data_IF_788881607675
#
_entry.id   IF_788881607675
#
_cell.length_a   1.000
_cell.length_b   1.000
_cell.length_c   1.000
_cell.angle_alpha   90.00
_cell.angle_beta   90.00
_cell.angle_gamma   90.00
#
_symmetry.space_group_name_H-M   'P 1'
#
loop_
_entity.id
_entity.type
_entity.pdbx_description
1 polymer ?
#
# COMPACT_ATOMS: atom_id res chain seq x y z
N UNK A 1 -0.68 2.04 32.95
CA UNK A 1 0.86 1.83 32.75
C UNK A 1 1.49 1.39 34.05
N UNK A 2 2.21 1.08 34.16
CA UNK A 2 2.99 -0.19 35.25
C UNK A 2 2.88 -1.16 35.81
N UNK A 3 2.31 -1.85 34.61
CA UNK A 3 2.50 -3.27 35.47
C UNK A 3 2.48 -4.50 33.78
N UNK A 4 2.97 -4.22 32.86
CA UNK A 4 3.48 -5.26 32.00
C UNK A 4 5.21 -5.28 31.34
N UNK A 5 5.89 -4.88 32.24
CA UNK A 5 7.37 -4.38 32.03
C UNK A 5 7.95 -5.72 32.47
N UNK A 6 7.27 -6.37 33.32
CA UNK A 6 7.61 -8.30 34.16
C UNK A 6 8.10 -9.11 32.91
N UNK A 7 7.31 -9.41 31.95
CA UNK A 7 7.73 -10.52 31.40
C UNK A 7 9.06 -11.06 30.59
N UNK A 8 9.93 -10.00 30.14
CA UNK A 8 10.42 -9.74 29.37
C UNK A 8 12.10 -10.42 30.10
N UNK A 9 12.32 -10.95 31.27
CA UNK A 9 13.22 -11.05 32.30
C UNK A 9 13.87 -12.63 32.53
N UNK A 10 12.93 -13.63 32.07
CA UNK A 10 13.01 -14.96 32.85
C UNK A 10 13.71 -15.63 32.16
N UNK A 11 14.23 -15.28 30.93
CA UNK A 11 15.11 -16.60 29.48
C UNK A 11 16.94 -15.96 30.57
N UNK A 12 17.05 -15.23 30.78
CA UNK A 12 18.66 -14.64 30.93
C UNK A 12 19.48 -15.11 31.46
N UNK A 13 19.47 -16.27 32.39
CA UNK A 13 20.22 -16.77 33.67
C UNK A 13 20.07 -18.58 33.30
N UNK A 14 21.22 -18.60 32.93
CA UNK A 14 21.92 -20.29 33.00
C UNK A 14 23.09 -20.45 31.97
N UNK A 15 24.43 -20.23 32.46
CA UNK A 15 25.40 -20.62 31.65
C UNK A 15 26.45 -19.89 32.42
N UNK A 16 26.94 -20.43 33.69
CA UNK A 16 28.27 -20.19 34.21
C UNK A 16 28.77 -22.07 34.88
N UNK A 17 29.83 -22.69 34.25
CA UNK A 17 30.85 -23.77 34.59
C UNK A 17 32.31 -24.00 33.96
N UNK A 18 32.46 -24.12 34.75
CA UNK A 18 34.42 -24.08 34.40
C UNK A 18 34.85 -25.21 33.58
N UNK A 19 35.71 -25.02 32.88
CA UNK A 19 36.49 -25.96 32.09
C UNK A 19 37.64 -25.68 31.10
N UNK A 20 39.15 -26.09 31.11
CA UNK A 20 40.31 -25.85 30.30
C UNK A 20 40.03 -26.71 29.14
N UNK A 21 40.90 -26.42 28.37
CA UNK A 21 42.22 -27.32 27.34
C UNK A 21 41.77 -27.55 25.57
N UNK A 22 42.33 -26.35 24.84
CA UNK A 22 43.05 -26.99 23.48
C UNK A 22 42.34 -27.07 21.85
N UNK A 23 43.36 -26.25 21.28
CA UNK A 23 42.92 -25.84 19.90
C UNK A 23 42.84 -27.29 18.90
N UNK A 24 41.95 -27.34 17.71
CA UNK A 24 42.12 -26.53 16.44
C UNK A 24 41.23 -26.55 15.71
N UNK A 25 41.08 -25.36 14.67
CA UNK A 25 40.38 -25.49 13.29
C UNK A 25 38.81 -25.47 12.84
N UNK A 26 38.16 -25.20 11.90
CA UNK A 26 38.39 -24.52 11.33
C UNK A 26 37.16 -22.86 11.81
N UNK A 27 36.64 -21.58 11.12
CA UNK A 27 35.90 -20.75 11.58
C UNK A 27 34.63 -21.28 11.22
N UNK A 28 33.95 -21.64 12.35
CA UNK A 28 32.30 -21.77 12.11
C UNK A 28 31.10 -20.81 11.91
N UNK A 29 30.84 -20.71 10.90
CA UNK A 29 29.57 -19.52 10.47
C UNK A 29 29.28 -18.89 11.92
N UNK A 30 29.45 -18.13 12.44
CA UNK A 30 29.12 -17.35 13.29
C UNK A 30 27.23 -16.86 13.81
N UNK A 31 26.92 -18.03 13.97
CA UNK A 31 25.45 -17.94 14.83
C UNK A 31 25.37 -16.58 15.24
N UNK A 32 24.41 -15.74 14.69
CA UNK A 32 23.87 -14.46 15.07
C UNK A 32 23.62 -14.29 17.03
N UNK A 33 24.94 -14.14 17.87
CA UNK A 33 24.53 -14.14 19.06
C UNK A 33 22.84 -13.29 19.54
N UNK A 34 22.03 -12.48 18.35
CA UNK A 34 21.13 -11.76 18.88
C UNK A 34 20.02 -11.95 18.19
N UNK A 35 18.84 -11.63 18.56
CA UNK A 35 17.37 -11.67 18.05
C UNK A 35 17.78 -10.22 16.79
N UNK A 36 17.17 -10.50 15.81
CA UNK A 36 16.99 -9.66 14.35
C UNK A 36 15.87 -9.55 13.76
N UNK A 37 15.73 -8.42 13.27
CA UNK A 37 13.94 -7.81 13.06
C UNK A 37 14.26 -7.30 11.40
N UNK A 38 13.32 -7.72 10.59
CA UNK A 38 13.27 -7.07 9.03
C UNK A 38 11.64 -7.20 9.01
N UNK A 39 11.81 -6.32 8.21
CA UNK A 39 10.45 -5.51 7.72
C UNK A 39 10.05 -4.84 6.47
N UNK A 40 8.55 -4.74 6.23
CA UNK A 40 8.78 -4.45 4.47
C UNK A 40 7.06 -3.62 5.26
N UNK A 41 6.85 -2.99 3.81
CA UNK A 41 5.54 -2.13 4.44
C UNK A 41 4.38 -3.31 4.85
N UNK A 42 4.35 -4.28 4.73
CA UNK A 42 3.41 -5.00 4.99
C UNK A 42 3.09 -5.76 6.53
N UNK A 43 4.71 -5.99 7.08
CA UNK A 43 4.93 -6.78 8.09
C UNK A 43 6.39 -6.56 8.82
N UNK A 44 6.59 -6.67 10.25
CA UNK A 44 7.48 -7.25 11.05
C UNK A 44 7.69 -8.32 11.14
N UNK A 45 9.43 -9.05 11.15
CA UNK A 45 9.48 -10.29 11.27
C UNK A 45 10.64 -10.11 12.26
N UNK A 46 10.51 -10.92 13.19
CA UNK A 46 11.51 -11.25 13.76
C UNK A 46 12.32 -12.52 13.80
N UNK A 47 13.60 -12.75 13.83
CA UNK A 47 13.69 -13.91 13.65
C UNK A 47 14.68 -14.29 15.21
N UNK A 48 14.46 -15.30 15.55
CA UNK A 48 14.58 -15.29 17.35
C UNK A 48 16.19 -16.70 17.08
N UNK A 49 17.07 -16.43 17.85
CA UNK A 49 18.08 -17.72 17.88
C UNK A 49 17.64 -18.42 18.46
N UNK A 50 17.41 -19.69 18.35
CA UNK A 50 17.27 -20.94 19.10
C UNK A 50 18.74 -21.77 19.40
N UNK A 51 18.54 -23.14 20.38
CA UNK A 51 18.99 -23.93 20.68
C UNK A 51 19.91 -24.76 19.58
N UNK A 52 19.00 -25.06 18.69
CA UNK A 52 18.83 -25.85 17.69
C UNK A 52 18.78 -24.76 16.08
N UNK A 53 18.93 -23.79 16.12
CA UNK A 53 17.93 -22.88 14.81
C UNK A 53 17.71 -21.37 14.93
N UNK A 54 16.75 -21.02 14.06
CA UNK A 54 16.34 -19.86 14.96
C UNK A 54 14.35 -20.22 14.26
N UNK A 55 13.74 -19.24 14.97
CA UNK A 55 12.37 -19.32 14.85
C UNK A 55 12.27 -18.01 13.83
N UNK A 56 11.23 -18.15 13.44
CA UNK A 56 10.50 -16.40 13.13
C UNK A 56 8.93 -16.27 13.53
N UNK A 57 9.39 -14.99 14.18
CA UNK A 57 8.33 -14.38 15.00
C UNK A 57 7.69 -13.24 14.09
N UNK A 58 6.28 -12.74 14.40
CA UNK A 58 5.71 -11.83 13.84
C UNK A 58 4.52 -11.12 14.67
N UNK A 59 4.74 -10.02 15.09
CA UNK A 59 3.77 -9.45 15.86
C UNK A 59 2.36 -8.75 15.07
N UNK A 60 1.13 -9.84 15.44
CA UNK A 60 -0.17 -9.58 15.31
C UNK A 60 -1.13 -8.51 16.56
N UNK A 61 -1.58 -7.47 16.54
CA UNK A 61 -2.15 -6.64 17.07
C UNK A 61 -3.49 -7.48 16.88
N UNK A 62 -4.14 -7.37 18.25
CA UNK A 62 -4.92 -7.90 18.54
C UNK A 62 -6.00 -7.49 20.04
N UNK A 63 -7.23 -7.72 20.41
CA UNK A 63 -8.04 -7.07 20.82
C UNK A 63 -8.00 -6.27 22.51
N UNK A 64 -6.81 -7.65 23.05
CA UNK A 64 -6.48 -7.43 24.38
C UNK A 64 -4.52 -7.85 24.37
N UNK A 65 -3.95 -6.49 23.22
CA UNK A 65 -2.96 -6.48 22.79
C UNK A 65 -1.71 -7.30 22.17
N UNK A 66 -1.10 -7.12 21.88
CA UNK A 66 0.12 -8.11 20.82
C UNK A 66 0.52 -9.37 21.03
N UNK A 67 -0.24 -10.15 20.00
CA UNK A 67 0.26 -11.79 20.24
C UNK A 67 1.02 -12.02 18.81
N UNK A 68 2.14 -12.22 19.66
CA UNK A 68 2.89 -12.91 19.17
C UNK A 68 2.70 -14.56 18.19
N UNK A 69 2.69 -14.89 17.08
CA UNK A 69 2.68 -15.87 16.75
C UNK A 69 4.33 -16.21 16.34
N UNK A 70 4.27 -17.60 16.46
CA UNK A 70 5.89 -18.43 15.85
C UNK A 70 5.86 -19.04 15.38
N UNK A 71 6.64 -19.20 14.05
CA UNK A 71 6.52 -19.94 13.43
C UNK A 71 8.30 -20.61 13.50
N UNK A 72 8.30 -22.11 13.35
CA UNK A 72 9.42 -22.54 13.25
C UNK A 72 10.36 -22.87 12.01
N UNK A 73 11.72 -22.61 11.55
CA UNK A 73 12.59 -22.60 10.45
C UNK A 73 12.99 -24.09 11.03
N UNK A 74 13.16 -24.87 9.97
CA UNK A 74 13.88 -25.94 9.82
C UNK A 74 15.68 -25.82 9.17
N UNK A 75 16.22 -26.23 9.35
CA UNK A 75 17.30 -26.04 8.65
C UNK A 75 17.24 -26.90 7.45
N UNK A 76 17.76 -26.09 6.26
CA UNK A 76 18.22 -27.37 5.30
C UNK A 76 19.43 -27.27 4.73
N UNK A 77 20.03 -26.02 4.56
CA UNK A 77 21.09 -25.79 3.89
C UNK A 77 21.83 -24.60 4.82
N UNK A 78 22.77 -24.28 4.04
CA UNK A 78 23.12 -22.87 4.87
C UNK A 78 22.56 -21.27 4.72
N UNK A 79 22.38 -20.72 5.65
CA UNK A 79 21.14 -19.67 5.18
C UNK A 79 20.18 -19.92 4.36
N UNK A 80 19.82 -21.04 4.68
CA UNK A 80 18.40 -21.52 4.00
C UNK A 80 17.76 -22.26 4.91
N UNK A 81 15.90 -21.64 5.09
CA UNK A 81 15.02 -22.92 5.84
C UNK A 81 14.48 -22.61 5.09
N UNK A 82 13.46 -23.84 5.76
CA UNK A 82 11.80 -24.27 5.52
C UNK A 82 10.92 -23.45 6.53
N UNK A 83 9.91 -23.12 6.26
CA UNK A 83 8.94 -22.46 7.24
C UNK A 83 7.81 -23.34 7.37
N UNK A 84 8.07 -23.81 8.29
CA UNK A 84 6.97 -25.23 8.98
C UNK A 84 5.15 -24.67 9.22
N UNK A 85 5.09 -23.58 9.37
CA UNK A 85 4.02 -23.26 9.48
C UNK A 85 3.18 -21.69 8.79
N UNK A 86 2.14 -21.67 8.85
CA UNK A 86 1.30 -20.40 7.45
C UNK A 86 1.30 -19.50 8.44
N UNK A 87 1.89 -17.81 7.78
CA UNK A 87 1.75 -16.52 8.15
C UNK A 87 0.63 -16.13 7.62
N UNK A 88 0.52 -14.91 7.59
CA UNK A 88 -0.56 -13.91 7.00
C UNK A 88 -0.21 -13.54 5.53
N UNK A 89 0.85 -13.47 5.03
CA UNK A 89 1.28 -13.41 4.35
C UNK A 89 2.44 -14.27 3.24
N UNK A 90 2.99 -15.25 4.41
CA UNK A 90 3.93 -16.58 3.79
C UNK A 90 3.60 -17.73 4.25
N UNK A 91 3.74 -18.46 2.99
CA UNK A 91 2.76 -19.79 3.66
C UNK A 91 4.06 -21.20 4.37
N UNK A 92 3.32 -21.76 4.50
CA UNK A 92 3.92 -23.01 4.98
C UNK A 92 5.02 -23.82 3.84
N UNK A 93 5.97 -24.45 4.15
CA UNK A 93 6.97 -24.74 3.16
C UNK A 93 7.66 -23.73 2.13
N UNK A 94 7.38 -22.39 2.70
CA UNK A 94 8.37 -21.49 1.61
C UNK A 94 9.59 -21.57 2.29
N UNK A 95 10.77 -21.17 1.30
CA UNK A 95 11.79 -21.62 1.45
C UNK A 95 12.08 -19.72 2.20
N UNK A 96 12.83 -19.57 3.28
CA UNK A 96 13.47 -18.88 4.06
C UNK A 96 14.76 -18.72 3.62
N UNK A 97 15.46 -17.63 3.50
CA UNK A 97 17.06 -17.33 2.99
C UNK A 97 17.04 -15.66 3.99
N UNK A 98 18.64 -15.76 4.20
CA UNK A 98 19.14 -14.71 4.84
C UNK A 98 20.50 -14.19 3.92
N UNK A 99 20.38 -13.06 4.00
CA UNK A 99 21.63 -12.67 2.93
C UNK A 99 22.81 -13.00 3.94
N UNK A 100 24.09 -12.92 3.15
CA UNK A 100 25.22 -12.97 3.96
C UNK A 100 25.47 -10.95 4.64
N UNK A 101 25.44 -11.48 6.02
CA UNK A 101 25.92 -10.50 7.24
C UNK A 101 24.06 -10.27 7.58
N UNK A 102 23.14 -10.50 7.05
CA UNK A 102 21.83 -10.63 7.39
C UNK A 102 21.16 -9.10 7.51
N UNK A 103 21.64 -8.81 6.38
CA UNK A 103 20.99 -7.23 5.71
C UNK A 103 19.45 -7.75 5.39
N UNK A 104 18.97 -8.97 5.11
CA UNK A 104 17.43 -9.33 4.28
C UNK A 104 17.59 -10.57 5.04
N UNK A 105 16.08 -10.79 5.12
CA UNK A 105 15.33 -11.84 4.75
C UNK A 105 14.43 -12.20 3.81
N UNK A 106 14.62 -13.10 3.09
CA UNK A 106 13.87 -13.29 1.98
C UNK A 106 12.65 -14.64 2.43
N UNK A 107 11.58 -14.28 2.25
CA UNK A 107 10.56 -15.46 2.72
C UNK A 107 9.23 -15.65 1.24
N UNK A 108 9.17 -16.75 0.83
CA UNK A 108 8.64 -16.74 -0.19
C UNK A 108 8.89 -16.07 -1.26
N UNK A 109 7.96 -15.25 -1.30
CA UNK A 109 8.35 -13.81 -2.96
C UNK A 109 8.90 -12.90 -1.97
N UNK A 110 8.72 -12.66 -0.43
CA UNK A 110 8.76 -11.09 -0.05
C UNK A 110 9.81 -11.47 0.39
N UNK A 111 10.41 -9.80 0.47
CA UNK A 111 12.19 -9.59 0.85
C UNK A 111 11.98 -8.55 1.70
N UNK A 112 12.27 -8.85 3.20
CA UNK A 112 12.35 -8.00 4.24
C UNK A 112 13.63 -7.52 4.77
N UNK A 113 14.16 -6.59 4.21
CA UNK A 113 15.51 -5.29 4.64
C UNK A 113 15.44 -5.74 6.55
N UNK A 114 16.48 -6.04 6.77
CA UNK A 114 17.33 -5.97 8.03
C UNK A 114 16.69 -4.62 8.81
N UNK A 115 15.99 -4.44 10.07
CA UNK A 115 16.06 -3.19 10.74
C UNK A 115 16.65 -3.58 11.85
N UNK A 116 17.30 -1.86 12.59
CA UNK A 116 18.20 -2.37 13.57
C UNK A 116 16.60 -1.66 14.56
N UNK A 117 16.13 -2.99 15.48
CA UNK A 117 15.31 -3.08 16.39
C UNK A 117 15.69 -1.61 17.58
N UNK A 118 15.30 -0.93 17.78
CA UNK A 118 15.46 0.11 19.49
C UNK A 118 14.82 -0.44 20.12
N UNK A 119 13.48 -1.47 19.83
CA UNK A 119 13.06 -1.70 21.26
C UNK A 119 11.81 -1.51 21.08
N UNK A 120 10.80 -0.83 20.18
CA UNK A 120 9.58 -0.10 20.03
C UNK A 120 8.63 -0.69 19.10
N UNK A 121 7.16 -0.79 18.78
CA UNK A 121 6.56 -1.58 18.31
C UNK A 121 5.81 -0.83 16.68
N UNK A 122 4.98 -1.24 16.19
CA UNK A 122 4.56 -0.73 14.43
C UNK A 122 4.19 0.50 14.75
N UNK A 123 3.50 1.09 15.75
CA UNK A 123 2.94 2.27 16.09
C UNK A 123 4.29 3.74 15.48
N UNK A 124 5.30 3.02 16.13
CA UNK A 124 6.85 3.94 15.42
C UNK A 124 7.04 4.11 14.00
N UNK A 125 6.04 3.05 13.60
CA UNK A 125 6.31 2.94 11.60
C UNK A 125 5.74 4.33 10.84
N UNK A 126 4.58 4.79 11.92
CA UNK A 126 3.79 6.23 11.66
C UNK A 126 4.12 7.24 12.83
N UNK A 127 5.40 7.27 13.38
CA UNK A 127 5.44 8.53 14.59
C UNK A 127 5.46 10.09 13.97
N UNK A 128 6.26 10.08 12.91
CA UNK A 128 7.01 11.07 11.92
C UNK A 128 6.57 10.91 10.79
N UNK A 129 5.80 11.62 10.10
CA UNK A 129 5.76 11.66 8.68
C UNK A 129 7.05 12.54 7.81
N UNK A 130 7.26 11.70 6.53
CA UNK A 130 8.33 12.43 5.88
C UNK A 130 7.73 13.86 5.76
N UNK A 131 9.02 14.77 5.19
CA UNK A 131 8.22 15.93 4.86
C UNK A 131 8.01 16.09 3.75
N UNK A 132 7.46 17.01 3.24
CA UNK A 132 6.53 17.36 2.13
C UNK A 132 8.05 17.55 0.98
N UNK A 133 7.88 16.97 0.10
CA UNK A 133 8.53 17.25 -1.18
C UNK A 133 8.28 18.71 -1.63
N UNK A 134 9.34 19.22 -2.06
CA UNK A 134 9.25 20.66 -2.88
C UNK A 134 8.62 20.47 -4.24
N UNK A 135 7.59 21.68 -4.25
CA UNK A 135 6.42 21.64 -5.43
C UNK A 135 7.15 21.67 -6.44
N UNK A 136 8.37 22.03 -7.00
CA UNK A 136 9.10 22.20 -8.12
C UNK A 136 9.59 20.65 -8.43
N UNK A 137 10.28 20.24 -7.70
CA UNK A 137 10.79 18.90 -7.35
C UNK A 137 9.86 17.96 -7.80
N UNK A 138 8.58 18.18 -7.14
CA UNK A 138 7.50 16.93 -7.09
C UNK A 138 6.78 17.24 -8.22
N UNK A 139 6.56 17.96 -9.16
CA UNK A 139 6.58 18.20 -10.48
C UNK A 139 7.15 17.33 -11.97
N UNK A 140 8.48 17.09 -10.93
CA UNK A 140 9.48 15.81 -12.25
C UNK A 140 8.75 14.39 -11.88
N UNK A 141 8.05 14.35 -10.90
CA UNK A 141 7.51 12.58 -10.50
C UNK A 141 6.70 12.50 -10.96
N UNK A 142 6.61 11.35 -11.97
CA UNK A 142 5.89 10.78 -12.80
C UNK A 142 6.28 9.38 -14.30
N UNK A 143 5.31 8.84 -14.62
CA UNK A 143 5.71 7.84 -15.75
C UNK A 143 6.63 8.70 -16.77
N UNK A 144 7.69 8.40 -17.68
CA UNK A 144 8.39 8.41 -18.48
C UNK A 144 8.57 7.50 -19.97
N UNK A 145 8.37 7.72 -21.06
CA UNK A 145 8.10 6.40 -21.99
C UNK A 145 9.01 7.01 -22.83
N UNK A 146 9.94 6.08 -23.70
CA UNK A 146 11.03 6.23 -25.10
C UNK A 146 11.69 4.95 -25.25
N UNK A 147 11.77 5.26 -26.29
CA UNK A 147 12.82 3.54 -27.07
C UNK A 147 11.70 2.42 -26.51
N UNK A 148 10.95 2.38 -26.50
CA UNK A 148 10.16 0.82 -25.80
C UNK A 148 10.23 0.63 -24.08
N UNK A 149 10.54 1.23 -23.42
CA UNK A 149 10.73 1.20 -22.32
C UNK A 149 9.75 2.17 -21.20
N UNK A 150 9.30 1.87 -20.17
CA UNK A 150 8.43 2.87 -19.60
C UNK A 150 9.67 2.78 -18.22
N UNK A 151 9.64 3.93 -17.49
CA UNK A 151 10.49 4.57 -16.47
C UNK A 151 9.08 5.35 -15.60
N UNK A 152 9.98 5.15 -14.12
CA UNK A 152 9.22 5.80 -12.99
C UNK A 152 10.12 6.22 -12.30
N UNK A 153 10.26 7.91 -12.26
CA UNK A 153 10.23 9.02 -11.46
C UNK A 153 9.76 8.86 -10.06
N UNK A 154 10.32 9.06 -9.08
CA UNK A 154 10.00 9.38 -7.65
C UNK A 154 10.51 9.40 -6.58
N UNK A 155 10.00 10.31 -6.02
CA UNK A 155 10.66 10.75 -4.88
C UNK A 155 11.55 9.14 -4.00
N UNK A 156 12.26 9.26 -3.29
CA UNK A 156 12.50 8.07 -1.85
C UNK A 156 13.90 9.23 -1.33
N UNK A 157 13.83 9.14 0.19
CA UNK A 157 14.48 9.97 1.00
C UNK A 157 14.56 11.29 0.62
N UNK A 158 13.45 12.07 0.27
CA UNK A 158 14.02 13.46 -0.46
C UNK A 158 14.26 13.24 -1.41
N UNK A 159 14.98 12.71 -2.12
CA UNK A 159 16.12 13.02 -3.39
C UNK A 159 15.06 12.00 -4.63
N UNK A 160 15.35 12.62 -5.92
CA UNK A 160 14.50 11.56 -7.01
C UNK A 160 14.98 10.48 -6.92
N UNK A 161 14.30 9.55 -7.63
CA UNK A 161 14.96 8.27 -7.99
C UNK A 161 13.96 7.97 -9.01
N UNK A 162 14.96 6.85 -10.28
CA UNK A 162 14.38 6.31 -11.43
C UNK A 162 14.07 4.92 -11.19
N UNK A 163 13.15 4.40 -10.93
CA UNK A 163 12.92 3.14 -11.71
C UNK A 163 12.78 2.61 -13.10
N UNK A 164 13.60 1.27 -13.30
CA UNK A 164 13.49 0.91 -14.94
C UNK A 164 12.58 -0.59 -14.12
N UNK A 165 11.89 -0.45 -15.71
CA UNK A 165 10.91 -1.56 -16.02
C UNK A 165 12.02 -2.89 -16.56
N UNK A 166 12.30 -3.44 -15.68
CA UNK A 166 13.01 -4.75 -15.89
C UNK A 166 12.26 -5.56 -17.06
N UNK A 167 10.99 -6.26 -16.44
CA UNK A 167 9.93 -7.00 -17.14
C UNK A 167 8.80 -5.94 -17.62
N UNK A 168 8.40 -6.90 -19.15
CA UNK A 168 7.70 -6.35 -20.02
C UNK A 168 5.94 -6.42 -18.95
N UNK A 169 5.47 -5.74 -18.61
CA UNK A 169 3.84 -5.82 -17.64
C UNK A 169 4.54 -5.85 -16.13
N UNK A 170 5.69 -5.24 -15.93
CA UNK A 170 5.81 -5.08 -14.10
C UNK A 170 4.67 -3.85 -13.96
N UNK A 171 3.28 -4.00 -13.56
CA UNK A 171 2.74 -2.85 -13.83
C UNK A 171 2.88 -1.88 -12.11
N UNK A 172 3.29 -2.85 -11.24
CA UNK A 172 3.44 -2.22 -9.86
C UNK A 172 5.13 -2.07 -9.99
N UNK A 173 6.31 -2.01 -10.32
CA UNK A 173 7.37 -1.78 -10.51
C UNK A 173 7.85 -3.00 -9.68
N UNK A 174 7.54 -3.66 -9.04
CA UNK A 174 8.54 -4.76 -7.53
C UNK A 174 9.64 -5.25 -8.21
N UNK A 175 9.69 -5.35 -9.29
CA UNK A 175 10.75 -5.87 -9.78
C UNK A 175 11.89 -4.78 -10.25
N UNK A 176 11.76 -3.66 -10.62
CA UNK A 176 12.49 -2.43 -10.94
C UNK A 176 13.86 -2.60 -10.16
N UNK A 177 14.90 -2.11 -11.27
CA UNK A 177 15.73 -1.78 -10.68
C UNK A 177 15.70 0.07 -10.50
N UNK A 178 16.65 -0.16 -9.02
CA UNK A 178 16.11 1.42 -8.76
C UNK A 178 17.63 2.61 -8.53
N UNK A 179 17.73 3.72 -9.24
CA UNK A 179 18.83 4.62 -9.46
C UNK A 179 18.52 5.68 -8.69
N UNK A 180 19.65 6.46 -7.68
CA UNK A 180 19.39 7.63 -7.28
C UNK A 180 19.80 9.18 -8.58
N UNK A 181 18.82 9.61 -8.51
CA UNK A 181 19.28 10.96 -9.46
C UNK A 181 19.52 11.65 -8.34
N UNK A 182 20.98 12.50 -8.37
CA UNK A 182 21.91 13.16 -7.48
C UNK A 182 21.46 14.54 -7.91
N UNK A 183 21.02 15.42 -8.07
CA UNK A 183 20.28 17.03 -8.43
C UNK A 183 21.86 17.42 -8.60
N UNK A 184 22.44 18.11 -9.57
CA UNK A 184 23.04 19.01 -9.81
C UNK A 184 22.91 20.58 -9.85
N UNK A 185 21.87 21.24 -10.62
CA UNK A 185 21.52 22.41 -10.80
C UNK A 185 20.16 22.37 -11.94
N UNK A 186 18.93 22.91 -11.02
CA UNK A 186 17.48 23.35 -11.67
C UNK A 186 16.97 21.79 -12.12
N UNK A 187 17.13 21.75 -13.34
CA UNK A 187 16.25 20.08 -13.65
C UNK A 187 17.56 19.28 -14.26
N UNK A 188 18.92 19.32 -14.03
CA UNK A 188 19.98 18.64 -14.73
C UNK A 188 20.35 17.84 -13.04
N UNK A 189 20.07 16.08 -13.41
CA UNK A 189 20.87 15.30 -12.26
C UNK A 189 21.49 14.55 -12.91
N UNK A 190 21.91 13.63 -12.13
CA UNK A 190 23.57 12.67 -12.29
C UNK A 190 22.27 11.73 -11.65
N UNK A 191 21.98 10.96 -13.17
CA UNK A 191 21.84 8.85 -12.60
C UNK A 191 23.44 8.43 -11.99
N UNK A 192 23.45 7.81 -10.66
CA UNK A 192 24.44 7.13 -10.38
C UNK A 192 24.16 5.95 -10.90
N UNK A 193 25.02 4.68 -10.80
CA UNK A 193 24.69 3.30 -11.11
C UNK A 193 26.43 2.82 -10.27
N UNK A 194 25.99 2.31 -9.05
CA UNK A 194 26.68 2.03 -8.24
C UNK A 194 26.57 0.35 -8.54
N UNK A 195 28.37 -0.41 -8.91
CA UNK A 195 28.11 -1.49 -9.12
C UNK A 195 29.16 -1.82 -7.76
N UNK A 196 29.51 -3.28 -7.43
CA UNK A 196 30.22 -3.69 -6.21
C UNK A 196 32.01 -3.60 -6.73
N UNK A 197 32.19 -3.09 -8.06
CA UNK A 197 33.47 -2.78 -8.43
C UNK A 197 33.71 -1.62 -9.90
N UNK A 198 32.37 -0.81 -9.71
CA UNK A 198 32.16 0.04 -10.81
C UNK A 198 31.37 1.37 -10.79
N UNK A 199 31.03 2.49 -10.44
CA UNK A 199 30.50 3.48 -10.80
C UNK A 199 30.30 4.07 -11.72
N UNK A 200 29.20 4.07 -12.77
CA UNK A 200 28.92 4.60 -14.15
C UNK A 200 28.08 5.58 -13.47
N UNK A 201 27.89 6.55 -14.28
CA UNK A 201 26.83 7.78 -14.35
C UNK A 201 27.00 8.15 -15.63
N UNK A 202 25.40 8.74 -15.54
CA UNK A 202 24.85 9.36 -17.01
C UNK A 202 24.23 10.25 -16.52
N UNK A 203 24.50 11.73 -17.54
CA UNK A 203 23.67 13.58 -16.88
C UNK A 203 22.17 13.11 -17.08
N UNK A 204 21.49 13.05 -16.56
CA UNK A 204 19.96 13.66 -16.82
C UNK A 204 19.51 14.85 -16.43
N UNK A 205 18.94 15.16 -17.62
CA UNK A 205 17.82 16.15 -17.63
C UNK A 205 16.24 16.24 -18.19
N UNK A 206 15.69 16.86 -17.42
CA UNK A 206 14.37 17.23 -17.27
C UNK A 206 13.50 18.61 -18.21
N UNK A 207 12.61 18.14 -19.33
CA UNK A 207 12.33 19.48 -19.46
C UNK A 207 10.88 19.89 -19.06
N UNK A 208 10.51 21.15 -18.79
CA UNK A 208 9.02 21.05 -18.55
C UNK A 208 8.30 22.11 -19.56
N UNK A 209 6.97 22.21 -18.96
CA UNK A 209 5.95 23.06 -19.82
C UNK A 209 5.91 24.64 -18.68
N UNK A 210 5.34 25.39 -19.56
CA UNK A 210 4.86 26.77 -19.29
C UNK A 210 4.12 26.83 -18.09
N UNK A 211 3.91 25.67 -17.13
CA UNK A 211 3.30 25.44 -15.90
C UNK A 211 4.48 25.40 -14.96
N UNK A 212 5.54 24.72 -15.47
CA UNK A 212 6.74 23.99 -14.55
C UNK A 212 6.42 22.72 -14.31
N UNK A 213 5.31 21.73 -15.28
CA UNK A 213 5.67 20.10 -15.17
C UNK A 213 6.47 19.63 -15.74
N UNK A 214 7.36 18.86 -15.35
CA UNK A 214 8.29 18.07 -16.30
C UNK A 214 7.08 17.55 -17.83
N UNK A 215 7.69 17.37 -18.71
CA UNK A 215 6.69 16.73 -19.51
C UNK A 215 7.85 15.69 -20.74
N UNK A 216 9.32 16.15 -20.34
CA UNK A 216 9.94 15.02 -20.61
C UNK A 216 11.44 14.80 -19.74
N UNK A 217 12.40 13.91 -19.29
CA UNK A 217 13.32 13.74 -19.40
C UNK A 217 14.55 12.90 -20.49
N UNK A 218 15.56 13.23 -20.47
CA UNK A 218 16.77 12.87 -20.97
C UNK A 218 17.58 12.22 -20.31
N UNK A 219 18.33 10.96 -20.70
CA UNK A 219 19.46 10.32 -20.44
C UNK A 219 20.57 10.15 -21.11
N UNK A 220 21.75 10.54 -21.14
CA UNK A 220 22.27 11.15 -21.92
C UNK A 220 21.66 11.05 -23.52
N UNK A 221 22.03 10.13 -24.39
CA UNK A 221 21.17 10.11 -25.98
C UNK A 221 20.06 10.12 -26.15
N UNK A 222 19.39 9.22 -24.76
CA UNK A 222 17.85 9.10 -24.80
C UNK A 222 16.93 10.27 -24.49
N UNK A 223 15.56 9.77 -25.06
CA UNK A 223 14.57 10.99 -24.45
C UNK A 223 13.66 9.69 -24.52
N UNK A 224 12.83 10.39 -23.38
CA UNK A 224 11.40 9.86 -22.86
C UNK A 224 10.80 10.94 -22.22
N UNK A 225 9.31 10.85 -23.16
CA UNK A 225 8.00 11.42 -22.97
C UNK A 225 7.12 11.51 -21.80
N UNK A 226 7.07 12.73 -21.12
CA UNK A 226 6.16 12.04 -19.97
C UNK A 226 4.80 11.49 -20.37
N UNK A 227 4.73 10.44 -19.53
CA UNK A 227 3.00 10.14 -19.79
C UNK A 227 2.11 10.75 -18.67
N UNK A 228 1.52 11.36 -19.18
CA UNK A 228 0.23 12.15 -17.90
C UNK A 228 -0.45 10.96 -17.52
N UNK A 229 -0.43 10.65 -16.35
CA UNK A 229 -2.02 10.04 -15.81
C UNK A 229 -3.21 11.34 -15.72
N UNK A 230 -4.39 11.08 -15.87
CA UNK A 230 -4.95 12.29 -16.18
C UNK A 230 -5.34 13.06 -14.79
N UNK A 231 -5.29 12.17 -13.56
CA UNK A 231 -4.83 13.16 -12.69
C UNK A 231 -4.50 14.19 -12.51
N UNK A 232 -2.92 13.99 -13.27
CA UNK A 232 -2.23 14.91 -12.62
C UNK A 232 -2.60 17.16 -12.77
N UNK A 233 -3.21 17.26 -13.96
CA UNK A 233 -3.63 18.29 -14.24
C UNK A 233 -5.20 18.56 -13.13
N UNK A 234 -5.58 18.28 -13.01
CA UNK A 234 -7.04 18.68 -12.25
C UNK A 234 -8.37 17.96 -13.24
N UNK A 235 -7.40 17.32 -14.28
CA UNK A 235 -8.76 16.39 -15.64
C UNK A 235 -9.08 14.87 -15.24
N UNK A 236 -10.16 15.01 -14.31
CA UNK A 236 -10.30 13.83 -13.65
C UNK A 236 -11.02 12.39 -14.48
N UNK A 237 -10.44 11.43 -14.78
CA UNK A 237 -10.27 10.20 -15.71
C UNK A 237 -11.80 10.07 -16.21
N UNK A 238 -12.10 10.23 -17.31
CA UNK A 238 -13.39 9.97 -17.89
C UNK A 238 -13.67 9.25 -19.33
N UNK A 239 -14.84 8.34 -18.65
CA UNK A 239 -14.98 7.34 -19.85
C UNK A 239 -16.32 8.14 -21.24
N UNK A 240 -16.34 7.54 -21.92
CA UNK A 240 -17.56 8.04 -22.71
C UNK A 240 -18.77 6.37 -22.13
N UNK A 241 -20.07 7.18 -21.65
CA UNK A 241 -20.61 6.32 -21.77
C UNK A 241 -21.16 5.93 -23.11
N UNK A 242 -21.62 4.19 -22.98
CA UNK A 242 -22.18 3.95 -24.57
C UNK A 242 -23.63 4.31 -24.50
N UNK A 243 -24.94 4.66 -23.56
CA UNK A 243 -26.02 5.09 -23.53
C UNK A 243 -26.17 6.51 -22.45
N UNK A 244 -26.74 7.25 -22.63
CA UNK A 244 -27.59 8.16 -21.36
C UNK A 244 -27.67 7.37 -20.00
N UNK A 245 -27.66 8.46 -19.04
CA UNK A 245 -28.12 7.68 -17.72
C UNK A 245 -29.52 7.59 -17.64
N UNK A 246 -30.44 8.42 -18.91
CA UNK A 246 -32.26 7.88 -18.65
C UNK A 246 -31.85 6.69 -18.98
N UNK A 247 -31.58 6.26 -20.46
CA UNK A 247 -31.68 4.65 -20.51
C UNK A 247 -30.91 3.97 -19.77
N UNK A 248 -29.73 3.99 -19.13
CA UNK A 248 -29.42 2.66 -17.87
C UNK A 248 -29.88 2.85 -17.18
N UNK A 249 -31.24 4.05 -16.50
CA UNK A 249 -31.73 3.76 -15.49
C UNK A 249 -32.78 2.72 -15.76
N UNK A 250 -33.55 2.95 -16.61
CA UNK A 250 -34.78 2.46 -17.14
C UNK A 250 -34.32 0.77 -17.50
N UNK A 251 -33.30 0.42 -17.96
CA UNK A 251 -32.48 -0.77 -18.19
C UNK A 251 -32.06 -1.60 -17.27
N UNK A 252 -31.67 -1.19 -16.04
CA UNK A 252 -31.10 -1.44 -14.90
C UNK A 252 -32.45 -1.72 -14.12
N UNK A 253 -33.35 -1.44 -14.12
CA UNK A 253 -34.63 -2.24 -13.64
C UNK A 253 -35.17 -3.26 -13.70
N UNK A 254 -34.67 -3.91 -15.33
CA UNK A 254 -35.05 -5.27 -15.65
C UNK A 254 -34.15 -6.08 -15.28
N UNK A 255 -32.99 -5.94 -14.18
CA UNK A 255 -32.33 -6.85 -13.78
C UNK A 255 -32.34 -7.18 -12.45
N UNK A 256 -32.50 -8.40 -11.95
CA UNK A 256 -32.87 -8.76 -10.62
C UNK A 256 -31.66 -9.01 -9.45
N UNK A 257 -31.90 -8.57 -8.41
CA UNK A 257 -30.39 -8.72 -7.74
C UNK A 257 -30.29 -9.93 -7.55
N UNK A 258 -28.76 -10.42 -7.30
CA UNK A 258 -28.54 -11.33 -7.14
C UNK A 258 -28.76 -12.52 -5.74
N UNK A 259 -29.25 -13.56 -6.04
CA UNK A 259 -29.46 -14.25 -4.87
C UNK A 259 -28.46 -14.42 -3.92
N UNK A 260 -27.07 -14.19 -3.98
CA UNK A 260 -26.18 -13.99 -3.07
C UNK A 260 -26.00 -12.42 -1.86
N UNK A 261 -26.89 -11.13 -2.80
CA UNK A 261 -26.62 -10.26 -2.04
C UNK A 261 -28.11 -10.42 -1.74
N UNK A 262 -29.01 -10.27 -2.05
CA UNK A 262 -30.59 -10.57 -1.55
C UNK A 262 -31.11 -11.67 -0.29
N UNK A 263 -30.30 -12.09 -0.10
CA UNK A 263 -30.11 -13.45 1.23
C UNK A 263 -28.76 -12.33 2.19
N UNK A 264 -28.55 -11.38 2.13
CA UNK A 264 -27.67 -10.55 2.74
C UNK A 264 -28.61 -9.20 3.99
N UNK A 265 -28.92 -9.34 4.87
CA UNK A 265 -29.94 -8.74 5.37
C UNK A 265 -28.98 -7.17 5.64
N UNK A 266 -29.38 -6.20 4.81
CA UNK A 266 -29.12 -4.87 5.10
C UNK A 266 -29.65 -4.42 6.35
N UNK A 267 -28.39 -4.24 7.49
CA UNK A 267 -28.22 -3.35 8.40
C UNK A 267 -27.65 -2.04 8.34
N UNK A 268 -28.13 -1.09 7.77
CA UNK A 268 -27.06 -0.10 7.01
C UNK A 268 -27.34 1.32 7.83
N UNK A 269 -26.58 1.62 8.19
CA UNK A 269 -26.36 3.08 9.31
C UNK A 269 -25.78 4.19 8.49
N UNK A 270 -26.33 5.32 8.87
CA UNK A 270 -25.33 6.30 8.17
C UNK A 270 -24.18 6.52 8.82
N UNK A 271 -22.60 6.60 7.87
CA UNK A 271 -21.21 7.01 8.38
C UNK A 271 -21.67 7.90 9.14
N UNK A 272 -21.84 8.93 9.44
CA UNK A 272 -21.53 10.33 9.36
C UNK A 272 -22.47 9.95 11.26
N UNK A 273 -23.59 9.23 11.37
CA UNK A 273 -23.74 9.26 12.83
C UNK A 273 -23.09 8.44 13.60
N UNK A 274 -22.52 7.41 12.80
CA UNK A 274 -21.44 6.24 13.56
C UNK A 274 -19.76 6.65 13.61
N UNK A 275 -19.29 7.75 12.62
CA UNK A 275 -18.38 8.58 12.75
C UNK A 275 -18.08 9.63 12.26
N UNK A 276 -18.35 11.03 14.06
CA UNK A 276 -18.84 11.79 13.22
C UNK A 276 -17.69 12.61 13.02
N UNK A 277 -16.77 12.17 12.51
CA UNK A 277 -15.76 12.85 11.94
C UNK A 277 -15.31 13.07 10.68
N UNK A 278 -15.96 11.92 9.93
CA UNK A 278 -15.60 11.22 8.72
C UNK A 278 -16.34 12.31 7.64
N UNK A 279 -15.60 12.89 7.07
CA UNK A 279 -16.00 14.23 6.08
C UNK A 279 -16.48 13.18 4.31
N UNK A 280 -17.13 13.81 3.82
CA UNK A 280 -18.37 13.08 2.55
C UNK A 280 -17.81 13.44 1.21
N UNK A 281 -17.00 13.04 0.40
CA UNK A 281 -16.64 13.75 -1.22
C UNK A 281 -17.34 12.27 -1.85
N UNK A 282 -18.88 12.38 -1.73
CA UNK A 282 -19.49 11.37 -2.37
C UNK A 282 -19.34 11.11 -4.04
N UNK A 283 -18.08 10.98 -4.52
CA UNK A 283 -17.72 11.13 -5.47
C UNK A 283 -19.38 10.54 -6.85
N UNK A 284 -19.38 9.34 -7.10
CA UNK A 284 -20.71 8.78 -7.61
C UNK A 284 -22.13 9.88 -7.89
N UNK A 285 -22.22 10.65 -6.19
CA UNK A 285 -23.14 11.48 -6.15
C UNK A 285 -23.36 12.80 -6.53
N UNK A 286 -21.95 13.03 -7.18
CA UNK A 286 -21.52 14.30 -8.00
C UNK A 286 -21.68 14.16 -9.31
N UNK A 287 -21.17 15.27 -10.15
CA UNK A 287 -20.46 15.46 -11.45
C UNK A 287 -18.85 14.46 -11.53
N UNK A 288 -18.15 14.65 -9.58
CA UNK A 288 -16.70 14.61 -9.79
C UNK A 288 -16.43 12.67 -9.71
N UNK A 289 -16.58 11.92 -10.95
CA UNK A 289 -16.45 10.37 -10.95
C UNK A 289 -15.93 10.47 -12.84
N UNK A 290 -16.09 9.39 -13.30
CA UNK A 290 -15.43 9.21 -14.09
C UNK A 290 -16.62 9.03 -15.67
N UNK A 291 -17.87 9.05 -15.04
CA UNK A 291 -19.05 9.49 -15.81
C UNK A 291 -19.31 10.57 -15.96
N UNK A 292 -19.09 11.79 -15.59
CA UNK A 292 -19.27 12.84 -15.46
C UNK A 292 -20.64 13.61 -14.95
N UNK A 293 -21.42 12.49 -14.62
CA UNK A 293 -22.84 12.81 -13.97
C UNK A 293 -23.06 12.04 -12.75
N UNK A 294 -23.66 12.09 -11.81
CA UNK A 294 -24.34 12.14 -10.49
C UNK A 294 -25.33 10.44 -10.78
N UNK A 295 -24.15 9.67 -11.10
CA UNK A 295 -25.05 8.18 -11.35
C UNK A 295 -25.94 7.92 -9.65
N UNK A 296 -25.45 7.81 -8.58
CA UNK A 296 -26.06 7.99 -7.77
C UNK A 296 -26.99 9.23 -7.13
N UNK A 297 -28.01 8.78 -6.74
CA UNK A 297 -28.91 9.11 -6.11
C UNK A 297 -28.84 9.77 -4.32
N UNK A 298 -28.23 8.84 -3.77
CA UNK A 298 -27.91 8.75 -2.06
C UNK A 298 -26.78 10.13 -1.64
N UNK A 299 -27.02 10.75 -1.06
CA UNK A 299 -26.03 11.83 -0.23
C UNK A 299 -25.82 11.61 0.83
N UNK A 300 -26.01 10.28 1.24
CA UNK A 300 -25.35 9.74 2.82
C UNK A 300 -24.60 8.53 2.13
N UNK A 301 -23.40 8.57 3.23
CA UNK A 301 -22.35 7.11 3.13
C UNK A 301 -23.26 6.39 4.22
N UNK A 302 -23.46 5.04 3.55
CA UNK A 302 -23.90 4.11 4.54
C UNK A 302 -23.06 2.96 4.63
N UNK A 303 -23.23 2.20 5.41
CA UNK A 303 -22.38 0.74 5.73
C UNK A 303 -23.53 -0.25 6.70
N UNK A 304 -23.27 -1.51 6.46
CA UNK A 304 -23.23 -2.09 7.63
C UNK A 304 -23.24 -2.01 9.06
N UNK A 305 -23.79 -2.01 9.85
CA UNK A 305 -23.41 -1.26 11.06
C UNK A 305 -22.19 -2.08 11.67
N UNK A 306 -22.12 -3.28 11.45
CA UNK A 306 -20.57 -3.41 12.63
C UNK A 306 -19.04 -2.97 11.35
N UNK A 307 -19.35 -2.97 10.14
CA UNK A 307 -18.49 -1.80 8.77
C UNK A 307 -18.33 -0.39 9.69
N UNK A 308 -19.53 0.15 10.14
CA UNK A 308 -19.20 1.21 10.59
C UNK A 308 -19.19 1.36 11.72
N UNK A 309 -19.03 0.33 13.10
CA UNK A 309 -18.05 0.24 14.24
C UNK A 309 -16.50 0.25 13.98
N UNK A 310 -16.34 -0.74 13.13
CA UNK A 310 -14.97 -1.14 12.54
C UNK A 310 -14.36 0.16 12.26
N UNK A 311 -14.70 1.28 11.58
CA UNK A 311 -14.54 2.19 10.64
C UNK A 311 -14.18 3.08 11.69
N UNK A 312 -15.19 3.52 13.01
CA UNK A 312 -14.75 4.21 13.59
C UNK A 312 -13.63 4.00 14.92
N UNK A 313 -13.32 2.95 14.74
CA UNK A 313 -11.71 2.46 15.43
C UNK A 313 -10.86 3.03 14.22
N UNK A 314 -10.81 2.96 13.19
CA UNK A 314 -9.87 3.02 12.17
C UNK A 314 -9.62 4.95 12.18
N UNK A 315 -10.80 5.50 12.40
CA UNK A 315 -10.69 7.23 12.63
C UNK A 315 -10.09 7.38 13.95
N UNK A 316 -10.42 6.79 14.78
CA UNK A 316 -9.69 6.94 16.38
C UNK A 316 -7.79 6.86 16.15
N UNK A 317 -7.23 5.66 15.03
CA UNK A 317 -5.67 5.26 14.88
C UNK A 317 -5.62 7.18 14.07
N UNK A 318 -6.24 6.83 12.70
CA UNK A 318 -5.88 8.06 12.23
C UNK A 318 -5.91 9.42 13.18
N UNK A 319 -6.95 10.20 13.89
CA UNK A 319 -7.09 11.21 14.61
C UNK A 319 -5.79 11.40 15.73
N UNK A 320 -5.01 9.87 16.04
CA UNK A 320 -3.91 10.34 16.37
C UNK A 320 -2.78 10.36 15.73
N UNK A 321 -3.08 10.85 14.37
CA UNK A 321 -1.90 10.78 13.84
C UNK A 321 -2.16 12.18 12.67
N UNK A 322 -3.42 13.08 12.96
CA UNK A 322 -3.51 13.95 12.73
C UNK A 322 -4.52 14.08 11.60
N UNK A 323 -5.29 12.89 11.18
CA UNK A 323 -5.87 12.51 9.82
C UNK A 323 -7.36 11.55 10.07
N UNK A 324 -8.48 12.75 9.23
CA UNK A 324 -9.31 11.94 9.33
C UNK A 324 -9.98 11.66 7.77
N UNK A 325 -11.09 10.88 8.10
CA UNK A 325 -11.36 9.97 7.05
C UNK A 325 -12.50 10.92 6.32
N UNK A 326 -11.85 10.56 4.67
CA UNK A 326 -13.09 10.92 3.88
C UNK A 326 -13.44 10.14 3.11
N UNK A 327 -14.47 9.96 3.10
CA UNK A 327 -15.66 8.90 2.10
C UNK A 327 -15.76 9.19 0.85
N UNK A 328 -15.05 8.50 0.01
CA UNK A 328 -16.02 8.61 -1.50
C UNK A 328 -17.16 7.48 -1.47
N UNK A 329 -16.90 6.21 -1.38
CA UNK A 329 -18.16 5.56 -1.51
C UNK A 329 -18.39 4.81 -0.62
N UNK A 330 -19.64 4.62 -0.26
CA UNK A 330 -20.16 3.08 0.96
C UNK A 330 -20.59 2.42 0.10
N UNK A 331 -22.02 2.21 0.81
CA UNK A 331 -23.31 1.37 0.03
C UNK A 331 -23.68 1.73 -1.20
N UNK A 332 -23.76 1.06 -2.17
CA UNK A 332 -24.08 1.29 -3.53
C UNK A 332 -25.54 0.28 -3.82
N UNK A 333 -26.55 0.75 -4.06
CA UNK A 333 -27.70 0.11 -4.86
C UNK A 333 -27.42 -0.39 -6.00
N UNK A 334 -28.07 -2.48 -5.32
CA UNK A 334 -27.70 -2.66 -6.93
C UNK A 334 -28.35 -2.24 -8.28
N UNK A 335 -29.25 -1.49 -8.04
CA UNK A 335 -29.46 -0.72 -8.94
C UNK A 335 -28.44 0.31 -9.83
N UNK A 336 -28.13 1.09 -8.77
CA UNK A 336 -27.13 2.01 -8.95
C UNK A 336 -25.75 1.82 -9.85
N UNK A 337 -25.57 0.03 -9.16
CA UNK A 337 -24.31 -0.70 -9.74
C UNK A 337 -24.94 -0.88 -11.01
N UNK A 338 -26.02 -1.60 -11.30
CA UNK A 338 -26.22 -2.12 -12.83
C UNK A 338 -26.38 -0.87 -13.59
N UNK A 339 -26.93 0.43 -12.76
CA UNK A 339 -26.78 1.61 -14.06
C UNK A 339 -24.98 1.88 -14.38
N UNK A 340 -24.18 1.79 -13.54
CA UNK A 340 -22.65 2.12 -13.64
C UNK A 340 -22.33 1.19 -14.93
N UNK A 341 -22.64 -0.08 -14.52
CA UNK A 341 -21.93 -1.69 -15.78
C UNK A 341 -22.49 -0.70 -16.86
N UNK A 342 -23.57 -0.64 -17.10
CA UNK A 342 -24.43 -0.36 -18.05
C UNK A 342 -23.72 0.80 -18.83
N UNK A 343 -23.42 2.33 -18.10
CA UNK A 343 -22.97 3.03 -19.04
C UNK A 343 -21.50 2.91 -19.42
N UNK A 344 -20.38 2.07 -18.74
CA UNK A 344 -19.37 1.69 -19.19
C UNK A 344 -19.17 1.04 -20.67
N UNK A 345 -19.68 0.13 -20.67
CA UNK A 345 -20.81 -1.12 -21.72
C UNK A 345 -19.22 -1.96 -22.17
N UNK A 346 -19.45 -2.28 -23.26
CA UNK A 346 -18.16 -3.70 -23.47
C UNK A 346 -16.11 -3.47 -23.11
N UNK A 347 -16.50 -2.34 -23.73
CA UNK A 347 -14.97 -1.34 -23.59
C UNK A 347 -14.15 -1.36 -22.11
N UNK A 348 -15.03 -1.22 -21.22
CA UNK A 348 -14.57 -1.49 -19.64
C UNK A 348 -15.32 -1.67 -18.92
N UNK A 349 -15.47 -3.25 -19.74
CA UNK A 349 -16.18 -4.14 -18.95
C UNK A 349 -15.73 -4.54 -17.51
N UNK A 350 -14.52 -4.58 -17.72
CA UNK A 350 -13.86 -5.30 -16.55
C UNK A 350 -13.28 -4.25 -15.08
N UNK A 351 -13.85 -3.01 -15.24
CA UNK A 351 -13.84 -2.04 -14.21
C UNK A 351 -14.90 -2.40 -12.99
N UNK A 352 -15.69 -3.19 -13.40
CA UNK A 352 -16.99 -3.61 -12.35
C UNK A 352 -17.43 -4.91 -12.69
N UNK A 353 -17.95 -5.70 -11.38
CA UNK A 353 -18.30 -7.30 -11.63
C UNK A 353 -19.32 -7.44 -12.59
N UNK A 354 -19.15 -8.75 -13.34
CA UNK A 354 -21.00 -9.16 -14.17
C UNK A 354 -22.34 -8.60 -12.94
N UNK A 355 -22.99 -8.16 -13.81
CA UNK A 355 -24.75 -8.53 -13.42
C UNK A 355 -24.82 -9.47 -12.40
N UNK A 356 -24.44 -10.42 -13.00
CA UNK A 356 -24.60 -12.05 -12.32
C UNK A 356 -24.33 -12.32 -10.73
N UNK A 357 -23.16 -11.07 -11.10
CA UNK A 357 -22.57 -11.62 -9.07
C UNK A 357 -22.93 -10.36 -8.44
N UNK A 358 -23.07 -9.10 -8.92
CA UNK A 358 -22.96 -8.02 -8.37
C UNK A 358 -21.99 -7.96 -7.54
N UNK A 359 -21.51 -7.28 -6.83
CA UNK A 359 -20.25 -6.19 -5.63
C UNK A 359 -20.54 -5.85 -4.37
N UNK A 360 -19.29 -5.94 -3.57
CA UNK A 360 -19.07 -5.75 -2.63
C UNK A 360 -19.96 -4.51 -1.84
N UNK A 361 -19.81 -3.40 -2.61
CA UNK A 361 -20.81 -2.31 -2.43
C UNK A 361 -22.06 -2.45 -2.16
N UNK A 362 -22.42 -3.46 -2.63
CA UNK A 362 -24.41 -3.84 -2.27
C UNK A 362 -24.20 -4.21 -1.50
N UNK A 363 -23.72 -4.96 -0.13
CA UNK A 363 -23.79 -5.79 0.95
C UNK A 363 -23.68 -4.64 1.97
N UNK A 364 -22.91 -3.47 1.51
CA UNK A 364 -22.59 -2.28 2.90
C UNK A 364 -21.33 -2.31 3.69
N UNK A 365 -20.49 -3.95 3.17
CA UNK A 365 -19.39 -3.78 3.89
C UNK A 365 -18.39 -3.47 3.17
N UNK A 366 -18.60 -2.91 2.24
CA UNK A 366 -17.15 -1.78 1.32
C UNK A 366 -17.19 -0.56 1.48
N UNK A 367 -16.50 0.17 1.16
CA UNK A 367 -16.24 1.32 1.13
C UNK A 367 -15.06 2.11 0.45
N UNK A 368 -15.04 2.91 -0.31
CA UNK A 368 -13.74 4.01 -1.18
C UNK A 368 -13.64 5.20 -0.05
N UNK A 369 -12.32 5.65 0.47
CA UNK A 369 -12.15 6.10 1.45
C UNK A 369 -10.58 6.80 0.97
N UNK A 370 -10.26 8.11 1.54
CA UNK A 370 -9.44 8.92 1.28
C UNK A 370 -9.14 9.61 2.54
N UNK A 371 -8.18 9.92 3.12
CA UNK A 371 -7.68 11.29 4.20
C UNK A 371 -7.62 12.44 3.75
N UNK A 372 -8.29 13.48 5.36
CA UNK A 372 -8.33 14.54 5.08
C UNK A 372 -7.67 15.17 6.37
N UNK A 373 -6.91 16.35 6.37
CA UNK A 373 -6.17 17.47 7.55
C UNK A 373 -7.03 17.26 8.52
N UNK A 374 -6.55 16.88 9.76
CA UNK A 374 -7.66 17.45 11.14
C UNK A 374 -7.48 18.97 11.26
N UNK A 375 -6.42 19.42 10.91
CA UNK A 375 -5.94 20.60 11.61
C UNK A 375 -6.80 21.62 10.64
N UNK A 376 -6.20 21.83 9.02
CA UNK A 376 -7.29 22.58 7.95
C UNK A 376 -8.07 21.87 7.65
N UNK A 377 -8.78 20.59 7.76
CA UNK A 377 -9.86 20.46 7.35
C UNK A 377 -9.47 19.94 5.80
N UNK A 378 -8.74 19.87 5.33
CA UNK A 378 -8.11 19.76 3.55
C UNK A 378 -7.87 18.50 3.31
N UNK A 379 -8.85 17.67 1.92
CA UNK A 379 -8.60 16.61 1.93
C UNK A 379 -6.88 16.69 1.79
N UNK A 380 -6.64 15.59 2.04
CA UNK A 380 -4.84 14.85 1.17
C UNK A 380 -5.16 14.26 0.01
N UNK A 381 -4.13 14.71 -0.65
CA UNK A 381 -3.32 14.59 -2.56
C UNK A 381 -2.81 13.13 -1.90
N UNK A 382 -3.29 11.89 -2.12
CA UNK A 382 -2.82 10.86 -2.30
C UNK A 382 -2.33 10.72 -3.68
N UNK A 383 -1.33 9.48 -3.71
CA UNK A 383 -0.97 8.84 -4.62
C UNK A 383 -1.66 8.76 -6.15
N UNK A 384 -2.94 9.00 -6.10
CA UNK A 384 -4.33 9.01 -7.32
C UNK A 384 -4.83 9.46 -7.01
N UNK A 385 -5.85 9.82 -7.91
CA UNK A 385 -7.23 10.13 -7.03
C UNK A 385 -8.40 9.10 -7.60
N UNK A 386 -9.40 9.24 -7.34
CA UNK A 386 -10.60 8.33 -7.14
C UNK A 386 -10.76 7.84 -8.57
N UNK A 387 -10.94 6.25 -8.91
CA UNK A 387 -11.49 5.86 -9.99
C UNK A 387 -10.18 6.08 -10.92
N UNK A 388 -8.67 6.25 -10.76
CA UNK A 388 -7.25 6.84 -11.91
C UNK A 388 -7.31 5.74 -12.25
N UNK A 389 -7.15 5.35 -13.93
CA UNK A 389 -7.11 4.08 -14.35
C UNK A 389 -5.28 3.85 -14.93
N UNK A 390 -4.78 4.05 -13.34
CA UNK A 390 -2.93 4.51 -13.80
C UNK A 390 -2.54 3.07 -12.70
N UNK A 391 -1.57 2.88 -12.85
CA UNK A 391 -0.80 2.04 -12.10
C UNK A 391 -1.00 2.33 -10.89
N UNK A 392 -1.27 3.62 -10.62
CA UNK A 392 -0.91 4.86 -8.99
C UNK A 392 -2.01 4.22 -8.31
N UNK A 393 -3.22 3.14 -9.01
CA UNK A 393 -4.40 2.53 -8.08
C UNK A 393 -4.15 1.63 -8.01
N UNK A 394 -3.01 0.92 -7.67
CA UNK A 394 -2.43 -0.06 -7.16
C UNK A 394 -2.12 0.01 -5.25
N UNK A 395 -2.73 -0.84 -4.49
CA UNK A 395 -2.44 -0.82 -3.46
C UNK A 395 -1.06 -0.83 -2.98
N UNK A 396 -0.43 -1.34 -3.90
CA UNK A 396 1.43 -2.10 -3.69
C UNK A 396 2.39 -0.33 -4.15
N UNK A 397 1.51 0.47 -5.23
CA UNK A 397 2.62 0.98 -6.54
C UNK A 397 3.16 1.81 -5.36
N UNK A 398 4.38 1.85 -6.26
CA UNK A 398 5.91 2.66 -5.77
C UNK A 398 6.16 3.67 -5.88
N UNK A 399 5.61 4.75 -6.66
CA UNK A 399 5.87 5.89 -7.05
C UNK A 399 5.44 6.74 -5.82
N UNK A 400 5.20 8.17 -6.49
CA UNK A 400 4.83 9.42 -6.05
C UNK A 400 6.05 9.46 -4.98
N UNK A 401 5.29 10.64 -3.96
CA UNK A 401 6.06 11.16 -3.29
C UNK A 401 6.58 10.10 -2.26
N UNK A 402 7.50 10.17 -0.83
CA UNK A 402 7.48 9.40 0.66
C UNK A 402 6.33 9.77 1.51
N UNK A 403 5.91 10.89 1.48
CA UNK A 403 4.59 11.62 1.98
C UNK A 403 3.49 10.68 1.28
N UNK A 404 3.11 10.54 0.08
CA UNK A 404 1.77 10.08 -0.10
C UNK A 404 2.02 8.29 0.09
N UNK A 405 3.18 7.41 0.01
CA UNK A 405 3.31 6.24 0.09
C UNK A 405 2.87 5.77 1.82
N UNK A 406 3.66 7.14 2.72
CA UNK A 406 3.56 6.50 3.96
C UNK A 406 1.77 7.08 4.20
N UNK A 407 1.23 8.15 3.59
CA UNK A 407 0.24 7.99 4.38
C UNK A 407 -0.98 7.52 4.02
N UNK A 408 -0.37 6.82 2.23
CA UNK A 408 -1.34 5.48 1.54
C UNK A 408 -1.43 4.25 3.01
N UNK A 409 0.11 4.15 3.13
CA UNK A 409 0.71 3.26 4.51
C UNK A 409 -0.38 3.43 6.13
N UNK A 410 -0.11 4.42 5.99
CA UNK A 410 -1.22 4.43 7.28
C UNK A 410 -2.64 4.29 7.54
N UNK A 411 -2.98 5.00 6.44
CA UNK A 411 -4.48 4.70 5.78
C UNK A 411 -4.55 2.53 5.64
N UNK A 412 -3.56 1.98 5.01
CA UNK A 412 -3.92 0.88 5.29
C UNK A 412 -3.77 0.40 6.38
N UNK A 413 -2.68 0.65 7.07
CA UNK A 413 -2.47 0.28 8.95
C UNK A 413 -4.27 0.18 9.35
N UNK A 414 -4.81 1.54 9.27
CA UNK A 414 -5.77 2.24 10.16
C UNK A 414 -7.05 0.99 10.24
N UNK A 415 -6.96 0.90 8.61
CA UNK A 415 -8.39 0.22 8.12
C UNK A 415 -7.87 -1.13 8.42
N UNK A 416 -6.61 -1.58 7.89
CA UNK A 416 -6.36 -3.23 8.48
C UNK A 416 -6.79 -4.08 9.96
N UNK A 417 -6.10 -2.86 10.69
CA UNK A 417 -6.21 -3.01 12.63
C UNK A 417 -7.79 -2.87 12.63
N UNK A 418 -8.72 -2.23 11.91
CA UNK A 418 -9.98 -1.99 12.35
C UNK A 418 -10.94 -3.25 11.68
N UNK A 419 -10.48 -4.69 10.98
CA UNK A 419 -11.16 -5.46 10.46
C UNK A 419 -11.30 -5.26 9.14
N UNK A 420 -10.76 -4.80 8.31
CA UNK A 420 -11.06 -4.54 6.93
C UNK A 420 -10.03 -5.15 5.92
N UNK A 421 -10.20 -5.46 5.11
CA UNK A 421 -8.80 -5.75 4.33
C UNK A 421 -8.84 -5.02 2.83
N UNK A 422 -7.67 -4.61 2.50
CA UNK A 422 -7.30 -3.63 1.38
C UNK A 422 -7.78 -4.38 0.30
N UNK A 423 -8.14 -3.57 -1.06
CA UNK A 423 -7.72 -4.47 -2.61
C UNK A 423 -6.41 -4.41 -2.97
N UNK A 424 -5.87 -5.41 -3.86
CA UNK A 424 -4.58 -5.19 -4.20
C UNK A 424 -4.49 -4.02 -5.37
N UNK A 425 -5.77 -3.99 -5.86
CA UNK A 425 -5.97 -3.16 -7.22
C UNK A 425 -6.62 -1.94 -7.03
N UNK A 426 -6.81 -1.53 -5.56
CA UNK A 426 -7.22 0.06 -5.59
C UNK A 426 -7.26 0.73 -4.34
N UNK A 427 -6.12 1.02 -4.12
CA UNK A 427 -5.61 1.75 -2.19
C UNK A 427 -6.56 2.45 -1.37
N UNK A 428 -7.77 2.96 -2.29
CA UNK A 428 -8.78 3.95 -1.39
C UNK A 428 -9.69 2.22 -1.18
N UNK A 429 -9.87 1.11 -1.43
CA UNK A 429 -11.06 0.16 -1.71
C UNK A 429 -10.98 -0.44 -0.52
N UNK A 430 -11.75 -0.66 0.70
CA UNK A 430 -11.97 -1.38 1.45
C UNK A 430 -13.12 -2.65 1.79
N UNK A 431 -12.86 -3.76 2.48
CA UNK A 431 -13.97 -4.89 2.45
C UNK A 431 -13.44 -5.13 4.02
N UNK A 432 -15.26 -4.77 4.54
CA UNK A 432 -15.19 -5.66 6.36
C UNK A 432 -15.34 -7.18 6.23
N UNK A 433 -14.11 -8.16 6.95
CA UNK A 433 -14.20 -9.35 7.29
C UNK A 433 -15.82 -10.08 8.33
N UNK A 434 -16.17 -9.54 9.14
CA UNK A 434 -17.10 -9.50 10.06
C UNK A 434 -18.32 -9.95 10.06
#
# INVERSE_FOLDING_TARGET
>A
MKKELLTLCFCLIGLWGAGTVQATAPVTPTQPSALRYFGNAHETLALVPQKSGFSLCYALPGENGTRWNWFYLSPERKDSYTLREEGPTVKADSTVRLSPGGSQLVAGRYVYPAMTYTGKPPDEAFQEAPYEMAPDEEALIGYYHGGGDVLLVREHQGELELLYELEKNDRDFTKSNSFALVKNHYDAYTLMEKGPYTDTSSPVRFDRNGSGLGISLRIGNHSYSRIFTRGENDRPWRVKPVMTLAQAREKAKAFPVPSKIAAEKLDLVSVSDVVSTAKLDLRYSTANNLFGEAIVSSKKAELNRKAAQALSRAAEILASKGYGLLIWEGYRSYEDFAVAKLLLGPSHDSLLPPLSEGYSHNTGRSLDVSLYDLETGTPIKMISDFDELSPAQYRAFPGGTDLQRYLRGLLDYAMTQSGFNGSDMEWWHYEYKG
#
